data_IF_119901382091
#
_entry.id   IF_119901382091
#
_cell.length_a   1.000
_cell.length_b   1.000
_cell.length_c   1.000
_cell.angle_alpha   90.00
_cell.angle_beta   90.00
_cell.angle_gamma   90.00
#
_symmetry.space_group_name_H-M   'P 1'
#
loop_
_entity.id
_entity.type
_entity.pdbx_description
1 polymer ?
#
# COMPACT_ATOMS: atom_id res chain seq x y z
N UNK A 1 -28.26 -10.71 -20.84
CA UNK A 1 -27.92 -10.04 -19.70
C UNK A 1 -27.10 -10.56 -19.06
N UNK A 2 -27.44 -12.00 -18.44
CA UNK A 2 -26.30 -12.78 -17.60
C UNK A 2 -24.89 -12.52 -18.00
N UNK A 3 -24.41 -12.61 -19.49
CA UNK A 3 -22.58 -11.95 -19.71
C UNK A 3 -22.62 -10.93 -19.07
N UNK A 4 -22.94 -9.59 -19.19
CA UNK A 4 -22.74 -8.61 -18.79
C UNK A 4 -21.98 -8.56 -17.39
N UNK A 5 -23.43 -9.34 -16.82
CA UNK A 5 -23.54 -9.21 -15.00
C UNK A 5 -21.88 -9.92 -14.83
N UNK A 6 -21.76 -11.12 -15.29
CA UNK A 6 -20.63 -11.70 -15.19
C UNK A 6 -19.36 -11.05 -15.10
N UNK A 7 -19.19 -10.01 -16.37
CA UNK A 7 -17.88 -9.04 -16.98
C UNK A 7 -17.93 -7.76 -15.85
N UNK A 8 -18.79 -7.60 -15.87
CA UNK A 8 -18.84 -6.42 -14.40
C UNK A 8 -18.52 -6.87 -13.36
N UNK A 9 -18.78 -8.39 -12.21
CA UNK A 9 -18.46 -8.82 -11.21
C UNK A 9 -16.92 -8.84 -11.50
N UNK A 10 -16.11 -9.64 -12.49
CA UNK A 10 -14.94 -9.73 -12.67
C UNK A 10 -14.18 -9.10 -12.78
N UNK A 11 -14.40 -8.07 -13.31
CA UNK A 11 -13.48 -6.36 -13.61
C UNK A 11 -13.85 -5.44 -12.02
N UNK A 12 -15.08 -5.64 -11.27
CA UNK A 12 -14.86 -5.39 -9.44
C UNK A 12 -13.65 -6.16 -8.91
N UNK A 13 -13.92 -7.52 -9.09
CA UNK A 13 -12.92 -8.19 -7.95
C UNK A 13 -11.14 -7.89 -8.47
N UNK A 14 -11.46 -7.46 -10.00
CA UNK A 14 -9.49 -7.57 -9.87
C UNK A 14 -9.19 -5.90 -9.70
N UNK A 15 -10.16 -5.02 -9.45
CA UNK A 15 -9.96 -4.10 -9.18
C UNK A 15 -9.97 -4.08 -7.45
N UNK A 16 -10.60 -4.55 -6.75
CA UNK A 16 -10.28 -5.06 -5.52
C UNK A 16 -9.42 -5.49 -5.30
N UNK A 17 -8.46 -6.86 -6.22
CA UNK A 17 -7.67 -7.47 -5.42
C UNK A 17 -6.08 -6.49 -5.65
N UNK A 18 -6.19 -5.72 -6.75
CA UNK A 18 -5.30 -4.80 -7.13
C UNK A 18 -5.15 -3.50 -6.25
N UNK A 19 -6.40 -3.30 -5.61
CA UNK A 19 -6.42 -2.09 -5.05
C UNK A 19 -5.80 -2.46 -3.16
N UNK A 20 -6.62 -3.84 -2.85
CA UNK A 20 -5.64 -4.63 -1.67
C UNK A 20 -4.26 -4.60 -1.52
N UNK A 21 -3.83 -4.74 -3.06
CA UNK A 21 -2.33 -4.99 -3.14
C UNK A 21 -1.77 -4.12 -3.62
N UNK A 22 -2.31 -2.99 -3.59
CA UNK A 22 -1.53 -1.53 -3.74
C UNK A 22 -1.90 -0.93 -2.39
N UNK A 23 -3.05 -1.26 -1.50
CA UNK A 23 -3.29 -1.36 -0.08
C UNK A 23 -1.71 -2.05 0.97
N UNK A 24 -1.67 -2.90 0.52
CA UNK A 24 -0.56 -3.82 1.30
C UNK A 24 1.16 -2.88 0.77
N UNK A 25 1.20 -2.76 -0.69
CA UNK A 25 1.81 -1.51 -0.57
C UNK A 25 2.41 0.02 -0.15
N UNK A 26 1.30 0.18 -0.35
CA UNK A 26 0.71 1.77 0.04
C UNK A 26 0.16 1.55 1.79
N UNK A 27 -0.12 0.42 2.51
CA UNK A 27 0.12 0.85 4.07
C UNK A 27 1.83 0.92 4.23
N UNK A 28 2.19 1.98 3.46
CA UNK A 28 3.43 2.99 4.64
C UNK A 28 2.86 3.73 5.48
N UNK A 29 1.71 2.56 6.44
CA UNK A 29 1.60 2.96 8.01
C UNK A 29 2.90 1.56 7.87
N UNK A 30 4.09 1.96 7.68
CA UNK A 30 5.31 0.62 8.10
C UNK A 30 5.22 1.29 9.81
N UNK A 31 4.29 0.76 10.22
CA UNK A 31 5.09 0.74 11.82
C UNK A 31 6.07 0.26 11.68
N UNK A 32 7.44 0.99 12.31
CA UNK A 32 8.62 1.48 12.29
C UNK A 32 8.65 0.68 13.76
N UNK A 33 9.97 -0.22 14.30
CA UNK A 33 10.20 -0.19 15.25
C UNK A 33 11.81 0.45 14.96
N UNK A 34 11.97 0.45 14.09
CA UNK A 34 13.89 1.00 13.89
C UNK A 34 13.84 1.67 12.30
N UNK A 35 15.24 2.55 12.08
CA UNK A 35 14.92 3.01 11.10
C UNK A 35 15.03 2.71 9.81
N UNK A 36 15.74 1.04 10.30
CA UNK A 36 15.86 0.22 9.13
C UNK A 36 14.73 -0.41 8.46
N UNK A 37 13.25 -0.42 9.25
CA UNK A 37 12.26 -0.22 8.74
C UNK A 37 11.93 0.19 7.39
N UNK A 38 12.28 1.27 7.58
CA UNK A 38 11.73 2.28 6.55
C UNK A 38 13.00 2.27 5.82
N UNK A 39 11.86 2.38 4.53
CA UNK A 39 12.41 2.23 2.99
C UNK A 39 12.67 3.41 2.34
N UNK A 40 14.48 3.78 2.23
CA UNK A 40 14.94 4.76 1.75
C UNK A 40 14.59 4.99 0.66
N UNK A 41 13.66 5.74 -0.51
CA UNK A 41 13.63 5.61 -1.52
C UNK A 41 14.37 6.98 -2.08
N UNK A 42 13.83 8.23 -1.48
CA UNK A 42 14.41 9.37 -2.04
C UNK A 42 14.90 10.49 -0.72
N UNK A 43 14.07 10.34 0.34
CA UNK A 43 14.85 10.72 1.52
C UNK A 43 15.30 10.50 2.48
N UNK A 44 16.24 10.68 3.62
CA UNK A 44 16.27 9.91 4.68
C UNK A 44 15.14 9.98 5.25
N UNK A 45 14.48 8.57 5.92
CA UNK A 45 13.68 8.65 6.67
C UNK A 45 13.76 7.69 7.45
N UNK A 46 13.30 8.16 8.74
CA UNK A 46 13.38 7.90 10.42
C UNK A 46 12.03 7.29 10.69
N UNK A 47 12.31 6.61 11.93
CA UNK A 47 11.18 6.03 12.44
C UNK A 47 11.00 6.97 13.33
N UNK A 48 9.77 7.49 13.56
CA UNK A 48 9.25 8.21 14.44
C UNK A 48 8.04 8.13 14.61
N UNK A 49 7.85 8.11 16.23
CA UNK A 49 6.32 7.48 16.93
C UNK A 49 5.63 6.15 15.89
N UNK A 50 6.63 5.13 15.80
CA UNK A 50 6.23 4.28 14.88
C UNK A 50 5.90 4.66 13.28
N UNK A 51 6.31 5.34 13.00
CA UNK A 51 5.83 5.87 11.32
C UNK A 51 7.43 6.43 10.84
N UNK A 52 7.27 6.04 10.03
CA UNK A 52 8.71 6.54 8.41
C UNK A 52 8.24 8.14 8.71
N UNK A 53 9.30 8.81 8.81
CA UNK A 53 8.88 10.55 8.50
C UNK A 53 10.30 10.82 7.99
N UNK A 54 10.16 11.46 6.65
CA UNK A 54 11.24 12.38 6.08
C UNK A 54 12.38 13.10 6.99
N UNK A 55 13.35 13.15 7.23
CA UNK A 55 13.91 14.35 7.85
C UNK A 55 14.41 15.06 6.43
N UNK A 56 13.89 15.88 6.55
CA UNK A 56 14.44 17.32 5.62
C UNK A 56 15.48 18.21 6.39
#
# INVERSE_FOLDING_TARGET
MAHILKFVYATILVLFLFFVATKVDGAVHKECKTDVDCRQIWFVTKCINHECQPIL
#
